data_IF_796738467298
#
_entry.id   IF_796738467298
#
_cell.length_a   1.000
_cell.length_b   1.000
_cell.length_c   1.000
_cell.angle_alpha   90.00
_cell.angle_beta   90.00
_cell.angle_gamma   90.00
#
_symmetry.space_group_name_H-M   'P 1'
#
loop_
_entity.id
_entity.type
_entity.pdbx_description
1 polymer ?
#
# COMPACT_ATOMS: atom_id res chain seq x y z
N UNK A 1 16.78 -10.60 -10.04
CA UNK A 1 15.99 -11.78 -9.97
C UNK A 1 16.77 -12.83 -8.54
N UNK A 2 18.03 -13.61 -9.23
CA UNK A 2 18.18 -14.08 -7.96
C UNK A 2 18.61 -13.70 -6.63
N UNK A 3 19.12 -12.32 -6.67
CA UNK A 3 19.29 -11.61 -5.40
C UNK A 3 18.03 -11.18 -4.85
N UNK A 4 16.99 -11.08 -5.22
CA UNK A 4 15.84 -10.49 -5.19
C UNK A 4 15.29 -11.43 -4.51
N UNK A 5 15.19 -13.14 -4.68
CA UNK A 5 14.45 -13.79 -4.51
C UNK A 5 14.94 -14.57 -2.72
N UNK A 6 16.21 -14.39 -3.09
CA UNK A 6 17.07 -14.70 -1.71
C UNK A 6 16.97 -13.43 -0.34
N UNK A 7 16.62 -12.26 -0.78
CA UNK A 7 15.79 -11.62 0.11
C UNK A 7 14.70 -11.18 0.16
N UNK A 8 13.81 -11.83 -0.11
CA UNK A 8 12.47 -12.31 -0.44
C UNK A 8 12.21 -13.53 0.91
N UNK A 9 13.57 -14.13 0.84
CA UNK A 9 13.10 -15.24 2.54
C UNK A 9 12.67 -14.82 3.54
N UNK A 10 12.77 -13.37 3.49
CA UNK A 10 12.83 -12.28 5.39
C UNK A 10 10.98 -12.17 4.95
N UNK A 11 10.73 -12.57 3.78
CA UNK A 11 9.33 -11.57 3.60
C UNK A 11 8.33 -12.66 3.44
N UNK A 12 8.95 -13.84 3.17
CA UNK A 12 7.73 -14.76 2.92
C UNK A 12 7.08 -15.70 4.22
N UNK A 13 7.50 -15.25 5.69
CA UNK A 13 6.50 -15.38 6.99
C UNK A 13 5.53 -15.19 6.71
N UNK A 14 5.42 -13.62 6.63
CA UNK A 14 4.23 -12.63 6.27
C UNK A 14 3.52 -12.78 5.12
N UNK A 15 4.16 -12.45 4.36
CA UNK A 15 3.68 -12.54 2.87
C UNK A 15 3.31 -13.15 1.56
N UNK A 16 3.67 -14.67 2.16
CA UNK A 16 3.44 -15.89 1.79
C UNK A 16 4.24 -16.07 0.27
N UNK A 17 4.56 -17.29 0.03
CA UNK A 17 5.51 -17.96 -0.97
C UNK A 17 5.40 -16.78 -2.04
N UNK A 18 4.13 -16.53 -2.62
CA UNK A 18 3.38 -16.27 -3.72
C UNK A 18 3.25 -14.83 -3.17
N UNK A 19 3.82 -14.06 -2.63
CA UNK A 19 3.11 -12.57 -2.01
C UNK A 19 2.02 -12.01 -2.14
N UNK A 20 0.88 -12.96 -1.44
CA UNK A 20 0.02 -13.25 -1.40
C UNK A 20 -1.20 -12.79 -0.30
N UNK A 21 -0.15 -12.45 0.86
CA UNK A 21 -0.26 -11.54 2.12
C UNK A 21 -0.85 -12.56 2.99
N UNK A 22 -1.15 -12.34 4.07
CA UNK A 22 -1.91 -13.45 5.01
C UNK A 22 -2.69 -11.86 5.94
N UNK A 23 -4.06 -12.05 5.93
CA UNK A 23 -4.90 -11.69 6.73
C UNK A 23 -4.80 -10.88 8.27
N UNK A 24 -4.74 -12.41 8.76
CA UNK A 24 -4.64 -12.78 10.03
C UNK A 24 -3.69 -12.09 10.62
N UNK A 25 -2.69 -12.08 10.22
CA UNK A 25 -1.46 -11.00 10.69
C UNK A 25 -1.49 -9.45 10.34
N UNK A 26 -2.38 -9.00 9.52
CA UNK A 26 -2.08 -7.86 8.89
C UNK A 26 -1.17 -7.58 7.55
N UNK A 27 -0.99 -8.78 7.01
CA UNK A 27 0.44 -8.70 6.01
C UNK A 27 -0.39 -8.42 4.55
N UNK A 28 -0.29 -7.57 3.92
CA UNK A 28 -1.05 -7.08 2.33
C UNK A 28 -0.33 -8.18 1.26
N UNK A 29 -1.43 -8.36 0.37
CA UNK A 29 -0.65 -8.81 -1.02
C UNK A 29 0.02 -7.79 -1.25
N UNK A 30 0.97 -8.51 -2.27
CA UNK A 30 2.52 -7.35 -2.52
C UNK A 30 2.76 -7.72 -3.76
N UNK A 31 2.09 -8.96 -4.51
CA UNK A 31 2.90 -10.01 -5.72
C UNK A 31 2.23 -8.48 -6.67
N UNK A 32 3.03 -8.89 -8.14
CA UNK A 32 2.87 -8.21 -9.10
C UNK A 32 2.55 -6.62 -8.74
N UNK A 33 2.89 -5.74 -7.49
CA UNK A 33 2.57 -4.47 -7.37
C UNK A 33 4.33 -3.82 -8.04
N UNK A 34 3.95 -2.55 -9.15
CA UNK A 34 4.93 -1.74 -9.41
C UNK A 34 6.46 -1.80 -9.17
N UNK A 35 7.18 -2.36 -9.32
CA UNK A 35 9.20 -1.92 -8.72
C UNK A 35 9.01 -0.56 -8.02
N UNK A 36 8.78 0.42 -8.56
CA UNK A 36 8.72 1.70 -8.25
C UNK A 36 7.89 2.04 -7.01
N UNK A 37 6.63 1.62 -6.91
CA UNK A 37 5.95 1.13 -5.40
C UNK A 37 6.32 1.26 -4.42
N UNK A 38 7.08 -0.33 -4.54
CA UNK A 38 7.44 -1.36 -3.51
C UNK A 38 8.93 -0.61 -2.88
N UNK A 39 9.53 0.12 -3.71
CA UNK A 39 10.81 0.36 -3.49
C UNK A 39 10.17 2.09 -2.90
N UNK A 40 9.59 2.48 -3.00
CA UNK A 40 9.09 4.22 -2.16
C UNK A 40 8.08 3.51 -0.90
N UNK A 41 7.83 1.99 -1.03
CA UNK A 41 7.46 1.58 0.29
C UNK A 41 8.44 1.30 1.17
N UNK A 42 9.62 0.56 1.01
CA UNK A 42 10.24 0.22 1.34
C UNK A 42 11.50 1.40 1.95
N UNK A 43 11.74 2.15 1.06
CA UNK A 43 12.57 3.13 1.51
C UNK A 43 11.31 3.92 2.18
N UNK A 44 10.18 4.30 1.85
CA UNK A 44 9.07 5.18 3.36
C UNK A 44 9.24 4.89 4.48
N UNK A 45 9.37 2.92 4.95
CA UNK A 45 9.57 2.26 6.37
C UNK A 45 11.46 2.51 6.87
N UNK A 46 12.12 2.56 5.65
CA UNK A 46 13.95 3.26 6.16
C UNK A 46 14.06 4.47 6.65
N UNK A 47 13.33 5.28 5.67
CA UNK A 47 13.54 7.01 5.98
C UNK A 47 12.13 7.28 7.05
N UNK A 48 11.41 6.42 8.00
CA UNK A 48 10.53 6.78 9.03
C UNK A 48 9.59 7.57 8.66
N UNK A 49 9.18 7.27 7.53
CA UNK A 49 7.75 8.12 6.71
C UNK A 49 6.76 6.72 7.08
N UNK A 50 7.03 5.76 7.50
CA UNK A 50 5.73 4.60 7.92
C UNK A 50 6.25 4.11 8.66
N UNK A 51 5.74 3.42 9.94
CA UNK A 51 6.08 2.36 10.71
C UNK A 51 6.97 2.81 11.81
N UNK A 52 6.77 4.29 12.13
CA UNK A 52 7.14 4.98 13.69
C UNK A 52 6.23 5.59 14.22
N UNK A 53 4.84 5.63 14.26
CA UNK A 53 3.69 6.13 14.36
C UNK A 53 3.27 4.84 15.75
N UNK A 54 2.94 4.96 16.79
CA UNK A 54 2.40 3.83 17.88
C UNK A 54 1.04 3.25 17.71
N UNK A 55 0.27 4.20 16.57
CA UNK A 55 -0.82 3.43 16.14
C UNK A 55 -0.99 3.03 14.94
N UNK A 56 0.22 2.44 14.21
CA UNK A 56 0.64 2.08 13.33
C UNK A 56 1.02 0.69 13.37
N UNK A 57 0.21 -0.18 13.62
CA UNK A 57 0.93 -2.02 14.43
C UNK A 57 1.69 -2.53 13.26
N UNK A 58 1.15 -2.73 12.25
CA UNK A 58 1.54 -3.40 11.02
C UNK A 58 2.75 -2.77 10.36
N UNK A 59 3.13 -1.32 10.64
CA UNK A 59 3.61 -0.54 10.12
C UNK A 59 4.86 -0.58 10.80
N UNK A 60 4.75 -0.89 12.20
CA UNK A 60 5.98 -0.90 12.90
C UNK A 60 6.76 -2.31 13.28
N UNK A 61 5.55 -3.20 12.77
CA UNK A 61 6.74 -4.65 12.29
C UNK A 61 7.15 -4.62 10.88
N UNK A 62 6.46 -3.80 9.82
CA UNK A 62 7.02 -3.89 8.66
C UNK A 62 8.56 -3.12 8.33
N UNK A 63 8.45 -2.30 9.28
CA UNK A 63 9.80 -0.89 9.37
C UNK A 63 11.09 -1.91 9.64
N UNK A 64 11.29 -2.77 10.75
CA UNK A 64 12.48 -3.38 10.95
C UNK A 64 13.09 -4.60 9.73
N UNK A 65 12.19 -4.97 9.13
CA UNK A 65 11.94 -5.31 7.91
C UNK A 65 12.70 -4.95 6.78
N UNK A 66 12.42 -3.73 6.35
CA UNK A 66 12.86 -3.11 5.71
C UNK A 66 13.84 -2.76 5.77
N UNK A 67 14.44 -1.88 6.93
CA UNK A 67 15.99 -1.80 7.95
C UNK A 67 16.88 -2.83 7.62
N UNK A 68 16.50 -3.94 7.66
CA UNK A 68 17.33 -5.45 7.39
C UNK A 68 18.15 -5.12 5.85
N UNK A 69 17.80 -4.41 4.79
CA UNK A 69 17.70 -4.00 3.49
C UNK A 69 18.78 -3.00 3.76
N UNK A 70 20.00 -3.61 3.79
CA UNK A 70 21.25 -2.95 4.62
C UNK A 70 21.95 -2.91 3.38
N UNK A 71 22.13 -3.31 2.20
CA UNK A 71 23.51 -3.34 1.16
C UNK A 71 22.61 -2.42 -0.36
N UNK A 72 23.48 -1.93 -1.08
CA UNK A 72 23.50 -1.24 -2.01
C UNK A 72 22.41 -2.13 -3.47
N UNK A 73 21.36 -1.43 -3.66
CA UNK A 73 20.57 -2.59 -4.74
C UNK A 73 19.79 -3.62 -3.97
N UNK A 74 19.55 -3.73 -2.59
CA UNK A 74 19.01 -4.98 -1.68
C UNK A 74 17.49 -4.21 -1.97
N UNK A 75 16.93 -3.20 -1.85
CA UNK A 75 15.72 -2.32 -2.60
C UNK A 75 15.37 -2.92 -3.80
N UNK A 76 16.02 -2.42 -4.45
CA UNK A 76 15.84 -2.45 -6.10
C UNK A 76 15.27 -4.00 -6.40
N UNK A 77 16.58 -5.07 -6.01
CA UNK A 77 16.73 -6.25 -6.25
C UNK A 77 15.20 -6.73 -5.82
N UNK A 78 14.98 -6.70 -4.42
CA UNK A 78 13.61 -7.51 -3.89
C UNK A 78 12.44 -6.53 -4.40
N UNK A 79 12.13 -5.50 -4.81
CA UNK A 79 11.13 -4.82 -5.21
C UNK A 79 10.96 -5.90 -6.80
N UNK A 80 12.21 -5.78 -7.80
CA UNK A 80 11.67 -6.46 -8.76
C UNK A 80 11.92 -7.69 -8.78
N UNK A 81 12.26 -8.63 -8.10
CA UNK A 81 11.68 -9.86 -7.66
C UNK A 81 9.71 -10.02 -7.40
N UNK A 82 8.99 -9.18 -6.15
CA UNK A 82 7.60 -9.07 -6.07
C UNK A 82 7.31 -8.37 -7.32
N UNK A 83 7.67 -7.60 -8.28
CA UNK A 83 7.16 -7.09 -9.29
C UNK A 83 6.91 -8.47 -10.17
N UNK A 84 7.95 -9.05 -10.21
CA UNK A 84 7.82 -10.15 -11.43
C UNK A 84 6.53 -11.10 -10.95
N UNK A 85 5.93 -11.43 -10.26
CA UNK A 85 4.99 -12.46 -9.81
C UNK A 85 3.96 -11.92 -10.38
N UNK A 86 3.25 -12.83 -10.26
CA UNK A 86 1.77 -13.17 -10.75
C UNK A 86 0.54 -11.98 -9.72
N UNK A 87 -0.01 -11.08 -10.63
CA UNK A 87 -0.59 -10.62 -10.13
C UNK A 87 -1.49 -10.50 -9.18
N UNK A 88 -2.06 -10.10 -8.53
CA UNK A 88 -3.31 -10.74 -7.51
C UNK A 88 -4.50 -10.00 -6.94
N UNK A 89 -5.85 -9.96 -6.86
CA UNK A 89 -6.28 -9.28 -6.92
C UNK A 89 -7.35 -10.04 -5.25
N UNK A 90 -7.24 -9.86 -4.43
CA UNK A 90 -7.52 -10.12 -3.37
C UNK A 90 -9.51 -10.14 -3.16
N UNK A 91 -9.86 -11.15 -2.54
CA UNK A 91 -11.20 -11.06 -2.57
C UNK A 91 -11.41 -9.61 -1.26
N UNK A 92 -13.13 -9.18 -1.68
CA UNK A 92 -13.41 -8.25 -0.95
C UNK A 92 -13.70 -8.42 0.56
N UNK A 93 -13.58 -8.48 1.18
CA UNK A 93 -13.78 -8.32 2.83
C UNK A 93 -14.63 -7.41 3.31
N UNK A 94 -15.27 -6.10 2.94
CA UNK A 94 -15.59 -4.88 3.70
C UNK A 94 -16.99 -4.99 2.78
N UNK A 95 -17.72 -4.21 3.68
CA UNK A 95 -19.09 -3.90 3.14
C UNK A 95 -19.58 -2.55 3.27
N UNK A 96 -18.91 -1.83 2.35
CA UNK A 96 -18.94 -0.37 1.56
C UNK A 96 -20.02 -0.13 0.31
N UNK A 97 -20.49 0.74 0.61
CA UNK A 97 -21.70 1.42 -1.13
C UNK A 97 -21.15 1.31 -2.29
N UNK A 98 -20.53 0.34 -2.57
CA UNK A 98 -19.87 1.40 -4.04
C UNK A 98 -20.66 2.40 -4.64
N UNK A 99 -21.88 2.58 -4.72
CA UNK A 99 -22.72 3.64 -5.50
C UNK A 99 -22.56 4.93 -4.75
N UNK A 100 -22.17 5.29 -3.46
CA UNK A 100 -21.72 6.43 -2.70
C UNK A 100 -21.20 6.55 -2.72
N UNK A 101 -19.61 5.86 -3.06
CA UNK A 101 -18.59 5.42 -3.39
C UNK A 101 -17.93 6.03 -4.40
N UNK A 102 -18.38 5.87 -5.39
CA UNK A 102 -18.41 6.25 -6.95
C UNK A 102 -18.40 7.48 -6.64
N UNK A 103 -19.23 8.85 -6.30
CA UNK A 103 -18.60 9.95 -5.94
C UNK A 103 -17.70 10.74 -5.18
N UNK A 104 -17.34 9.74 -4.25
CA UNK A 104 -16.27 10.36 -3.52
C UNK A 104 -14.76 9.93 -3.96
N UNK A 105 -14.96 8.64 -5.01
CA UNK A 105 -13.36 8.59 -5.60
C UNK A 105 -13.54 9.29 -7.02
N UNK A 106 -14.14 10.81 -7.12
CA UNK A 106 -13.96 11.79 -8.44
C UNK A 106 -12.42 12.71 -8.09
N UNK A 107 -12.22 12.54 -6.95
CA UNK A 107 -11.36 13.19 -6.29
C UNK A 107 -9.71 12.83 -6.25
N UNK A 108 -10.12 11.34 -6.09
CA UNK A 108 -8.82 10.21 -6.43
C UNK A 108 -8.40 9.85 -7.78
N UNK A 109 -9.77 9.91 -8.72
CA UNK A 109 -9.14 9.75 -10.02
C UNK A 109 -8.17 10.93 -10.61
N UNK A 110 -7.68 12.04 -10.16
CA UNK A 110 -6.66 12.71 -10.67
C UNK A 110 -5.54 12.09 -10.64
N UNK A 111 -4.82 11.54 -9.52
CA UNK A 111 -3.84 10.76 -9.04
C UNK A 111 -3.98 9.61 -9.76
N UNK A 112 -5.05 8.22 -8.98
CA UNK A 112 -5.27 6.76 -9.39
C UNK A 112 -5.93 6.24 -10.57
N UNK A 113 -6.31 7.35 -11.54
CA UNK A 113 -6.64 6.91 -12.81
C UNK A 113 -8.25 6.52 -12.31
N UNK A 114 -8.90 6.75 -13.52
CA UNK A 114 -10.49 6.10 -13.86
C UNK A 114 -10.99 4.58 -13.26
N UNK A 115 -9.58 3.57 -13.87
CA UNK A 115 -9.42 1.96 -13.34
C UNK A 115 -8.80 1.97 -12.62
N UNK A 116 -8.05 2.57 -11.77
CA UNK A 116 -7.32 2.44 -10.21
C UNK A 116 -6.42 2.35 -10.58
N UNK A 117 -5.60 2.58 -11.53
CA UNK A 117 -4.29 1.47 -11.94
C UNK A 117 -3.01 2.14 -11.58
N UNK A 118 -3.27 3.86 -10.78
CA UNK A 118 -2.46 4.77 -10.44
C UNK A 118 -1.68 5.23 -11.43
N UNK A 119 -0.51 6.30 -10.77
CA UNK A 119 0.10 6.65 -12.04
C UNK A 119 1.69 6.89 -11.39
N UNK A 120 2.80 7.05 -11.90
CA UNK A 120 3.89 6.14 -11.56
C UNK A 120 4.20 8.22 -11.55
N UNK A 121 4.49 9.12 -12.27
CA UNK A 121 4.75 10.25 -12.46
C UNK A 121 4.03 10.88 -11.19
N UNK A 122 3.50 10.87 -10.58
CA UNK A 122 2.26 10.87 -9.30
C UNK A 122 2.62 10.44 -8.07
N UNK A 123 3.70 9.31 -8.33
CA UNK A 123 3.72 7.98 -6.97
C UNK A 123 2.55 7.88 -6.88
N UNK A 124 1.41 7.54 -7.42
CA UNK A 124 0.15 7.14 -6.91
C UNK A 124 -0.08 5.34 -7.43
N UNK A 125 -0.14 4.88 -6.31
CA UNK A 125 -0.02 3.45 -6.58
C UNK A 125 -1.45 2.59 -7.72
N UNK A 126 -1.74 1.74 -7.81
CA UNK A 126 -2.88 0.80 -8.37
C UNK A 126 -2.95 0.39 -6.96
N UNK A 127 -4.28 0.82 -6.74
CA UNK A 127 -5.54 0.49 -5.63
C UNK A 127 -5.85 -0.69 -6.05
N UNK A 128 -6.48 -0.94 -7.06
CA UNK A 128 -7.10 -2.03 -7.50
C UNK A 128 -6.60 -3.10 -6.62
N UNK A 129 -5.39 -3.28 -7.12
CA UNK A 129 -4.45 -4.75 -6.16
C UNK A 129 -4.63 -5.36 -5.27
N UNK A 130 -4.84 -4.02 -3.80
CA UNK A 130 -4.60 -3.97 -3.02
C UNK A 130 -5.59 -4.64 -2.14
N UNK A 131 -5.50 -5.16 -1.04
CA UNK A 131 -7.02 -5.67 0.08
C UNK A 131 -7.24 -4.70 0.68
N UNK A 132 -8.86 -4.87 0.55
CA UNK A 132 -9.62 -3.61 0.80
C UNK A 132 -9.57 -3.25 1.73
N UNK A 133 -8.63 -4.33 3.65
CA UNK A 133 -8.91 -3.89 4.61
C UNK A 133 -7.51 -2.79 4.93
N UNK A 134 -6.65 -3.12 3.75
CA UNK A 134 -5.23 -2.81 3.79
C UNK A 134 -5.40 -1.42 3.23
N UNK A 135 -6.52 -1.10 2.28
CA UNK A 135 -6.46 0.27 1.76
C UNK A 135 -7.33 1.27 3.21
N UNK A 136 -8.19 0.38 3.76
CA UNK A 136 -8.96 1.12 5.02
C UNK A 136 -8.26 1.97 6.10
N UNK A 137 -7.50 0.61 6.33
CA UNK A 137 -6.09 0.95 7.16
C UNK A 137 -5.12 1.75 7.18
N UNK A 138 -4.80 1.94 5.45
CA UNK A 138 -4.23 3.14 4.88
C UNK A 138 -4.70 4.57 5.14
N UNK A 139 -6.13 4.40 4.70
CA UNK A 139 -6.58 5.70 4.78
C UNK A 139 -6.75 6.17 6.20
N UNK A 140 -7.21 5.36 7.09
CA UNK A 140 -7.30 5.98 8.47
C UNK A 140 -5.67 6.77 8.93
N UNK A 141 -4.49 5.70 8.45
CA UNK A 141 -3.42 6.24 8.62
C UNK A 141 -2.98 7.64 8.47
N UNK A 142 -3.29 7.49 7.07
CA UNK A 142 -3.22 9.09 6.65
C UNK A 142 -4.18 10.44 7.22
N UNK A 143 -5.59 9.59 7.67
CA UNK A 143 -6.05 10.81 8.10
C UNK A 143 -5.54 10.69 9.59
N UNK A 144 -5.29 10.44 10.39
CA UNK A 144 -4.97 10.26 11.66
C UNK A 144 -3.60 11.36 11.63
N UNK A 145 -2.87 11.23 10.84
CA UNK A 145 -1.02 11.43 10.66
C UNK A 145 -0.22 10.19 11.27
N UNK A 146 -0.70 9.32 11.29
CA UNK A 146 0.09 7.71 11.72
C UNK A 146 1.24 7.97 10.09
N UNK A 147 0.92 8.62 8.97
CA UNK A 147 0.71 8.50 7.58
C UNK A 147 0.85 9.60 6.87
N UNK A 148 1.96 10.33 6.17
CA UNK A 148 2.03 11.62 5.51
C UNK A 148 2.07 12.62 6.67
N UNK A 149 2.73 12.58 7.87
CA UNK A 149 2.56 13.71 8.53
C UNK A 149 4.65 13.90 8.83
N UNK A 150 5.06 12.85 8.09
CA UNK A 150 6.91 13.41 8.19
C UNK A 150 7.47 14.41 7.25
N UNK A 151 8.33 15.21 7.63
CA UNK A 151 8.87 16.26 7.45
C UNK A 151 9.58 15.68 5.66
N UNK A 152 9.59 16.33 4.87
CA UNK A 152 9.88 15.53 3.57
C UNK A 152 9.04 14.13 2.87
N UNK A 153 8.00 13.49 2.93
CA UNK A 153 6.90 12.75 2.73
C UNK A 153 6.17 12.95 2.01
N UNK A 154 6.56 14.19 0.91
CA UNK A 154 5.78 14.88 0.17
C UNK A 154 4.60 14.21 -0.73
N UNK A 155 4.61 13.02 -0.89
CA UNK A 155 3.34 12.10 -1.84
C UNK A 155 2.70 11.41 -0.61
N UNK A 156 3.21 11.17 0.69
CA UNK A 156 2.48 10.76 2.17
C UNK A 156 1.38 12.16 2.74
N UNK A 157 1.93 13.44 2.59
CA UNK A 157 1.03 14.25 2.75
C UNK A 157 0.31 14.72 1.95
N UNK A 158 0.64 14.79 0.72
CA UNK A 158 -0.80 14.29 -0.50
C UNK A 158 -1.90 13.71 -0.34
N UNK A 159 -1.57 12.67 -0.36
CA UNK A 159 -2.54 11.45 0.29
C UNK A 159 -3.27 12.11 1.51
N UNK A 160 -2.46 12.54 2.53
CA UNK A 160 -3.30 12.83 3.78
C UNK A 160 -4.04 13.86 3.80
N UNK A 161 -3.67 15.20 3.06
CA UNK A 161 -5.25 15.85 2.73
C UNK A 161 -5.87 15.42 1.55
N UNK A 162 -6.20 14.68 1.13
CA UNK A 162 -7.30 13.94 0.55
C UNK A 162 -7.92 12.97 1.47
N UNK A 163 -7.19 12.51 2.63
CA UNK A 163 -7.91 11.53 3.16
C UNK A 163 -9.13 12.32 4.24
N UNK A 164 -8.60 13.95 4.79
CA UNK A 164 -9.32 14.11 5.74
C UNK A 164 -10.71 14.57 5.41
N UNK A 165 -11.45 14.78 4.70
CA UNK A 165 -12.37 15.31 4.17
C UNK A 165 -13.49 13.55 4.79
N UNK A 166 -12.98 12.49 4.28
CA UNK A 166 -13.32 11.17 4.35
C UNK A 166 -14.09 10.88 5.96
N UNK A 167 -15.26 10.38 5.73
CA UNK A 167 -16.02 9.34 7.35
C UNK A 167 -15.32 8.14 6.74
N UNK A 168 -15.49 7.26 8.39
CA UNK A 168 -14.82 6.06 8.13
C UNK A 168 -15.93 5.38 7.19
N UNK A 169 -17.42 5.64 6.92
CA UNK A 169 -17.81 5.19 6.29
C UNK A 169 -17.52 5.35 4.73
N UNK A 170 -17.44 6.44 4.59
CA UNK A 170 -16.71 7.03 3.08
C UNK A 170 -15.77 6.55 2.75
N UNK A 171 -14.80 6.11 3.31
CA UNK A 171 -13.57 5.11 3.31
C UNK A 171 -13.92 3.86 2.98
N UNK A 172 -14.99 3.14 3.32
CA UNK A 172 -15.47 2.23 3.32
C UNK A 172 -15.81 2.07 1.88
N UNK A 173 -16.79 3.11 1.68
CA UNK A 173 -17.67 3.38 0.41
C UNK A 173 -16.71 3.50 -0.87
N UNK A 174 -15.80 4.45 -1.00
CA UNK A 174 -14.65 4.83 -1.86
C UNK A 174 -14.22 3.16 -2.50
N UNK A 175 -13.46 2.43 -0.77
CA UNK A 175 -13.09 1.21 -1.31
C UNK A 175 -13.86 0.17 -1.57
N UNK A 176 -15.16 0.00 -1.20
CA UNK A 176 -16.39 -0.50 -2.57
C UNK A 176 -16.27 -0.31 -3.73
N UNK A 177 -16.24 0.87 -4.07
CA UNK A 177 -16.05 1.20 -5.37
C UNK A 177 -15.35 0.81 -6.19
N UNK A 178 -13.59 1.27 -5.60
CA UNK A 178 -12.14 1.08 -6.05
C UNK A 178 -12.32 -0.55 -6.63
N UNK A 179 -12.68 -1.46 -5.59
CA UNK A 179 -13.16 -3.17 -5.95
C UNK A 179 -14.05 -3.67 -6.93
N UNK A 180 -14.87 -2.38 -7.77
CA UNK A 180 -15.56 -2.84 -8.70
C UNK A 180 -15.05 -2.05 -9.98
N UNK A 181 -13.68 -2.02 -10.08
CA UNK A 181 -12.87 -1.64 -10.91
C UNK A 181 -12.07 -2.88 -11.37
N UNK A 182 -11.84 -3.57 -10.90
CA UNK A 182 -11.07 -5.11 -11.19
C UNK A 182 -11.39 -5.63 -12.26
#
# INVERSE_FOLDING_TARGET
MARGAELYDTCLPCHGENAVGNPEIAAPAIAGLPQWYIQDQLTGFQAGYRGDHASDLPGLRMRPMALSLTRDGDVESVAEYVASLDPVYPASTLHGNAGAGAASYAVCVACHGEDGLGNQDLHAPPIVQLDDWYLLNQLRNFKSGARGAGEGDTWGMTMRVNSLALTDAGMQDVIAYVQTLR
#
